data_IF_709067384940
#
_entry.id   IF_709067384940
#
_cell.length_a   1.000
_cell.length_b   1.000
_cell.length_c   1.000
_cell.angle_alpha   90.00
_cell.angle_beta   90.00
_cell.angle_gamma   90.00
#
_symmetry.space_group_name_H-M   'P 1'
#
loop_
_entity.id
_entity.type
_entity.pdbx_description
1 polymer ?
#
# COMPACT_ATOMS: atom_id res chain seq x y z
N UNK A 1 1.28 2.46 23.79
CA UNK A 1 1.48 3.29 22.89
C UNK A 1 1.88 3.07 21.52
N UNK A 2 1.84 1.92 20.83
CA UNK A 2 2.12 1.50 19.36
C UNK A 2 3.05 2.62 18.62
N UNK A 3 4.04 1.98 18.13
CA UNK A 3 5.21 3.09 17.09
C UNK A 3 4.33 2.52 15.73
N UNK A 4 3.33 3.98 15.35
CA UNK A 4 2.53 4.13 13.82
C UNK A 4 4.24 4.32 13.33
N UNK A 5 3.92 3.79 12.31
CA UNK A 5 4.30 4.16 10.92
C UNK A 5 3.83 4.55 9.74
N UNK A 6 4.42 5.14 8.83
CA UNK A 6 3.76 5.57 7.95
C UNK A 6 4.39 5.63 6.66
N UNK A 7 3.34 4.98 5.25
CA UNK A 7 3.97 5.49 4.16
C UNK A 7 3.71 6.51 3.51
N UNK A 8 4.31 6.84 2.64
CA UNK A 8 3.84 8.11 2.15
C UNK A 8 4.52 7.90 0.28
N UNK A 9 3.41 8.11 -0.62
CA UNK A 9 3.70 8.09 -1.94
C UNK A 9 4.96 8.42 -2.71
N UNK A 10 4.85 8.49 -3.93
CA UNK A 10 5.90 9.09 -4.56
C UNK A 10 5.37 10.30 -4.86
N UNK A 11 6.14 11.30 -5.10
CA UNK A 11 6.10 12.72 -5.54
C UNK A 11 5.23 12.70 -6.93
N UNK A 12 6.01 11.55 -7.86
CA UNK A 12 6.20 11.69 -9.59
C UNK A 12 4.48 11.79 -9.92
N UNK A 13 3.63 10.95 -9.21
CA UNK A 13 2.25 10.01 -9.14
C UNK A 13 1.31 11.50 -8.60
N UNK A 14 2.02 12.22 -6.95
CA UNK A 14 1.17 13.07 -6.85
C UNK A 14 0.95 14.30 -7.80
N UNK A 15 2.57 15.04 -8.51
CA UNK A 15 2.34 15.87 -9.52
C UNK A 15 1.21 15.61 -10.76
N UNK A 16 1.63 14.30 -11.44
CA UNK A 16 0.58 13.91 -11.88
C UNK A 16 -0.68 14.17 -11.67
N UNK A 17 -1.44 13.83 -10.91
CA UNK A 17 -2.75 14.15 -10.11
C UNK A 17 -2.70 15.68 -10.21
N UNK A 18 -2.21 16.72 -9.48
CA UNK A 18 -1.87 17.81 -9.51
C UNK A 18 -2.48 18.78 -10.79
N UNK A 19 -1.46 18.26 -11.89
CA UNK A 19 -1.79 18.41 -13.70
C UNK A 19 -2.75 17.73 -13.75
N UNK A 20 -3.46 16.57 -13.60
CA UNK A 20 -4.81 16.13 -14.49
C UNK A 20 -5.82 17.02 -13.38
N UNK A 21 -5.74 17.67 -12.00
CA UNK A 21 -7.05 18.25 -11.45
C UNK A 21 -7.20 19.58 -11.97
N UNK A 22 -5.91 20.50 -12.61
CA UNK A 22 -5.83 21.41 -13.26
C UNK A 22 -6.84 21.30 -15.00
N UNK A 23 -6.46 20.17 -15.41
CA UNK A 23 -7.61 19.98 -16.25
C UNK A 23 -8.64 19.62 -16.43
N UNK A 24 -8.77 18.88 -15.11
CA UNK A 24 -10.61 18.76 -14.97
C UNK A 24 -11.32 20.05 -14.28
N UNK A 25 -11.09 21.32 -14.04
CA UNK A 25 -11.21 22.31 -13.68
C UNK A 25 -11.61 22.72 -15.05
N UNK A 26 -10.70 23.17 -15.70
CA UNK A 26 -10.41 23.82 -17.15
C UNK A 26 -11.66 23.26 -17.78
N UNK A 27 -11.43 21.65 -18.22
CA UNK A 27 -12.93 21.14 -18.89
C UNK A 27 -14.00 20.89 -17.98
N UNK A 28 -14.21 21.55 -16.88
CA UNK A 28 -15.38 21.40 -16.36
C UNK A 28 -16.19 23.02 -16.42
N UNK A 29 -15.51 23.92 -16.31
CA UNK A 29 -15.52 25.48 -16.49
C UNK A 29 -16.39 25.12 -18.10
N UNK A 30 -15.65 24.62 -19.00
CA UNK A 30 -15.71 24.86 -20.31
C UNK A 30 -16.88 23.84 -20.69
N UNK A 31 -17.00 22.74 -20.06
CA UNK A 31 -18.61 22.27 -20.15
C UNK A 31 -19.61 22.81 -19.63
N UNK A 32 -19.72 23.02 -18.58
CA UNK A 32 -20.48 23.87 -18.26
C UNK A 32 -21.29 24.98 -19.02
N UNK A 33 -20.02 25.71 -19.78
CA UNK A 33 -20.59 26.87 -20.91
C UNK A 33 -21.00 25.93 -21.89
N UNK A 34 -20.60 25.05 -22.69
CA UNK A 34 -21.10 24.42 -23.50
C UNK A 34 -22.43 23.47 -23.55
N UNK A 35 -22.57 22.77 -21.80
CA UNK A 35 -23.84 22.54 -21.80
C UNK A 35 -24.86 23.05 -21.33
N UNK A 36 -24.48 24.52 -21.93
CA UNK A 36 -25.78 25.55 -21.26
C UNK A 36 -26.23 25.77 -22.49
N UNK A 37 -25.25 26.15 -23.53
CA UNK A 37 -25.66 26.27 -24.41
C UNK A 37 -26.57 25.35 -25.08
N UNK A 38 -26.07 24.20 -25.20
CA UNK A 38 -26.68 22.44 -25.83
C UNK A 38 -28.22 23.11 -24.81
N UNK A 39 -28.14 22.86 -24.04
CA UNK A 39 -29.88 22.91 -22.84
C UNK A 39 -30.51 24.07 -23.47
N UNK A 40 -30.15 25.34 -23.37
CA UNK A 40 -31.07 26.40 -23.87
C UNK A 40 -31.53 26.41 -25.37
N UNK A 41 -31.01 25.58 -25.80
CA UNK A 41 -31.51 25.25 -27.27
C UNK A 41 -32.35 24.33 -27.72
N UNK A 42 -32.49 23.12 -26.70
CA UNK A 42 -33.15 22.04 -26.51
C UNK A 42 -34.72 22.01 -25.77
N UNK A 43 -35.38 22.70 -26.30
CA UNK A 43 -36.32 22.98 -25.55
C UNK A 43 -37.34 22.14 -24.85
N UNK A 44 -37.13 20.48 -25.18
CA UNK A 44 -37.91 19.92 -24.73
C UNK A 44 -37.21 18.47 -23.99
N UNK A 45 -35.66 19.09 -23.40
CA UNK A 45 -35.08 18.00 -22.54
C UNK A 45 -35.20 17.70 -20.60
N UNK A 46 -36.69 18.25 -20.70
CA UNK A 46 -36.67 18.20 -19.28
C UNK A 46 -35.75 18.04 -17.81
N UNK A 47 -36.03 17.31 -17.58
CA UNK A 47 -35.33 17.35 -15.75
C UNK A 47 -33.59 16.94 -16.69
N UNK A 48 -32.73 16.29 -17.45
CA UNK A 48 -31.98 15.82 -17.79
C UNK A 48 -30.92 17.62 -18.72
N UNK A 49 -32.02 18.92 -19.11
CA UNK A 49 -31.49 19.79 -19.36
C UNK A 49 -31.01 20.37 -17.66
N UNK A 50 -31.68 20.36 -16.64
CA UNK A 50 -31.16 20.32 -15.20
C UNK A 50 -29.60 19.58 -15.06
N UNK A 51 -29.51 18.99 -15.21
CA UNK A 51 -28.21 17.85 -14.66
C UNK A 51 -27.49 17.99 -15.16
N UNK A 52 -27.36 18.37 -16.77
CA UNK A 52 -26.36 18.25 -17.48
C UNK A 52 -25.59 19.03 -17.30
N UNK A 53 -25.83 20.57 -17.19
CA UNK A 53 -24.68 20.96 -16.57
C UNK A 53 -24.31 21.53 -14.57
N UNK A 54 -24.93 20.70 -14.22
CA UNK A 54 -24.49 19.98 -12.90
C UNK A 54 -23.48 19.43 -12.82
N UNK A 55 -22.90 18.58 -13.63
CA UNK A 55 -21.77 17.64 -13.52
C UNK A 55 -20.34 18.76 -13.95
N UNK A 56 -20.40 19.60 -15.12
CA UNK A 56 -19.62 20.60 -15.03
C UNK A 56 -19.26 21.76 -13.33
N UNK A 57 -20.11 21.31 -12.88
CA UNK A 57 -19.91 22.21 -11.60
C UNK A 57 -19.31 20.85 -10.21
N UNK A 58 -19.69 19.77 -10.18
CA UNK A 58 -18.98 18.66 -9.85
C UNK A 58 -17.82 18.19 -10.17
N UNK A 59 -17.63 18.31 -11.68
CA UNK A 59 -16.05 18.36 -12.17
C UNK A 59 -15.12 19.73 -11.42
N UNK A 60 -15.92 20.59 -11.23
CA UNK A 60 -14.86 21.47 -10.84
C UNK A 60 -14.35 21.45 -9.04
N UNK A 61 -15.40 20.99 -8.78
CA UNK A 61 -15.22 21.14 -6.93
C UNK A 61 -14.23 19.75 -6.70
N UNK A 62 -14.46 18.45 -7.57
CA UNK A 62 -13.35 17.23 -7.79
C UNK A 62 -11.87 17.99 -7.80
N UNK A 63 -12.12 18.50 -8.90
CA UNK A 63 -11.03 18.87 -9.32
C UNK A 63 -10.23 19.90 -8.63
N UNK A 64 -10.74 20.82 -7.44
CA UNK A 64 -10.52 22.11 -6.61
C UNK A 64 -9.99 20.82 -5.46
N UNK A 65 -10.44 20.08 -5.05
CA UNK A 65 -10.11 19.11 -3.59
C UNK A 65 -8.81 18.56 -4.10
N UNK A 66 -8.74 18.09 -5.21
CA UNK A 66 -7.45 16.66 -6.42
C UNK A 66 -6.87 17.98 -5.82
N UNK A 67 -6.92 19.18 -6.28
CA UNK A 67 -5.64 20.12 -6.53
C UNK A 67 -4.92 20.31 -5.25
N UNK A 68 -5.89 20.92 -4.59
CA UNK A 68 -5.21 21.27 -3.11
C UNK A 68 -4.31 20.22 -2.52
N UNK A 69 -5.08 19.03 -2.25
CA UNK A 69 -4.18 17.90 -1.82
C UNK A 69 -3.36 17.00 -2.39
N UNK A 70 -3.17 17.04 -3.53
CA UNK A 70 -1.88 16.49 -4.43
C UNK A 70 -0.79 18.26 -4.39
N UNK A 71 -1.58 19.31 -4.32
CA UNK A 71 -0.12 20.43 -4.27
C UNK A 71 0.45 19.93 -3.33
N UNK A 72 -0.31 19.91 -2.09
CA UNK A 72 0.14 19.55 -0.62
C UNK A 72 1.27 18.46 -0.78
N UNK A 73 0.89 17.56 -1.33
CA UNK A 73 1.71 16.78 -1.05
C UNK A 73 2.83 16.27 -2.16
N UNK A 74 2.73 17.17 -3.47
CA UNK A 74 3.66 17.22 -4.29
C UNK A 74 4.92 18.12 -3.62
N UNK A 75 4.51 19.36 -3.74
CA UNK A 75 5.43 20.50 -3.47
C UNK A 75 5.73 20.40 -1.67
N UNK A 76 4.81 19.93 -1.11
CA UNK A 76 5.07 20.06 0.93
C UNK A 76 6.39 19.72 1.32
N UNK A 77 7.06 19.81 2.33
CA UNK A 77 7.68 19.22 3.43
C UNK A 77 6.94 18.16 3.88
N UNK A 78 5.64 18.55 4.49
CA UNK A 78 4.81 17.08 5.35
C UNK A 78 3.66 16.81 4.40
N UNK A 79 3.88 15.85 3.91
CA UNK A 79 2.96 14.96 3.33
C UNK A 79 2.05 14.13 3.75
N UNK A 80 1.06 14.02 3.48
CA UNK A 80 -0.14 13.11 3.89
C UNK A 80 0.55 11.43 3.57
N UNK A 81 0.21 10.71 5.02
CA UNK A 81 0.51 9.18 5.02
C UNK A 81 -0.84 8.64 3.96
N UNK A 82 -0.36 7.62 3.08
CA UNK A 82 -1.21 6.55 2.36
C UNK A 82 -2.02 5.78 2.85
N UNK A 83 -0.92 5.28 3.90
CA UNK A 83 -1.06 3.61 4.87
C UNK A 83 -0.49 4.21 6.15
N UNK A 84 -1.18 4.03 7.33
CA UNK A 84 -0.89 3.83 8.62
C UNK A 84 -0.52 2.55 9.02
N UNK A 85 0.64 2.10 8.99
CA UNK A 85 1.11 0.85 9.45
C UNK A 85 1.06 0.72 11.15
N UNK A 86 0.02 0.27 11.39
CA UNK A 86 -0.33 -0.93 12.45
C UNK A 86 1.10 -1.57 12.99
N UNK A 87 1.33 -1.60 14.39
CA UNK A 87 2.41 -2.76 14.92
C UNK A 87 1.59 -4.20 14.87
N UNK A 88 1.95 -5.11 14.91
CA UNK A 88 1.54 -6.44 14.78
C UNK A 88 0.95 -7.22 16.03
N UNK A 89 1.18 -6.60 17.59
CA UNK A 89 0.61 -6.60 18.61
C UNK A 89 -0.90 -5.75 18.63
N UNK A 90 -1.14 -5.16 17.84
CA UNK A 90 -1.74 -4.03 18.19
C UNK A 90 -3.20 -4.72 17.45
N UNK A 91 -2.72 -5.24 15.66
CA UNK A 91 -3.75 -5.43 14.77
C UNK A 91 -2.57 -7.04 13.79
N UNK A 92 -3.26 -7.81 14.11
CA UNK A 92 -2.79 -8.93 13.34
C UNK A 92 -2.79 -9.14 12.20
N UNK A 93 -1.86 -9.15 11.25
CA UNK A 93 -2.41 -9.57 9.78
C UNK A 93 -3.11 -10.94 9.15
N UNK A 94 -4.16 -10.82 9.27
CA UNK A 94 -4.77 -12.34 8.58
C UNK A 94 -4.13 -13.44 7.90
N UNK A 95 -3.38 -12.74 7.29
CA UNK A 95 -2.02 -13.16 6.37
C UNK A 95 -0.85 -14.05 6.63
N UNK A 96 -0.69 -13.23 8.03
CA UNK A 96 0.35 -13.87 8.43
C UNK A 96 0.15 -15.44 9.51
N UNK A 97 -1.18 -15.28 9.58
CA UNK A 97 -1.64 -16.74 10.12
C UNK A 97 -1.70 -17.43 9.30
N UNK A 98 -2.18 -17.62 7.93
CA UNK A 98 -2.27 -18.51 7.18
C UNK A 98 -0.83 -18.94 7.02
N UNK A 99 0.07 -17.90 6.15
CA UNK A 99 1.60 -18.48 6.22
C UNK A 99 2.28 -19.09 7.39
N UNK A 100 1.94 -18.58 8.47
CA UNK A 100 2.41 -19.40 9.86
C UNK A 100 2.25 -20.71 9.90
N UNK A 101 0.70 -20.97 9.53
CA UNK A 101 0.04 -22.06 9.28
C UNK A 101 0.28 -23.16 8.71
N UNK A 102 0.69 -22.71 6.98
CA UNK A 102 1.11 -23.42 6.37
C UNK A 102 2.74 -23.41 6.09
N UNK A 103 3.87 -22.63 6.96
CA UNK A 103 5.26 -23.42 7.40
C UNK A 103 4.97 -24.76 8.79
N UNK A 104 4.08 -24.33 9.49
CA UNK A 104 3.74 -25.66 10.52
C UNK A 104 3.51 -26.68 10.19
N UNK A 105 2.73 -26.64 9.14
CA UNK A 105 1.92 -28.01 8.04
C UNK A 105 3.24 -28.53 7.40
N UNK A 106 3.99 -27.66 6.59
CA UNK A 106 5.36 -28.67 6.17
C UNK A 106 6.74 -28.71 6.93
N UNK A 107 6.51 -28.29 8.21
CA UNK A 107 7.48 -28.71 9.15
C UNK A 107 6.87 -30.05 10.34
N UNK A 108 5.82 -30.74 9.83
CA UNK A 108 5.23 -31.86 10.45
C UNK A 108 5.47 -32.89 10.55
N UNK A 109 6.81 -33.18 10.16
CA UNK A 109 6.99 -34.38 10.07
C UNK A 109 8.81 -34.76 10.53
N UNK A 110 8.89 -33.99 11.91
CA UNK A 110 9.50 -33.98 12.97
C UNK A 110 8.63 -34.27 14.67
N UNK A 111 8.55 -35.97 14.19
CA UNK A 111 8.89 -36.96 15.33
C UNK A 111 10.18 -36.77 14.90
N UNK A 112 10.97 -36.52 15.33
CA UNK A 112 12.19 -36.33 16.52
C UNK A 112 12.95 -35.85 17.04
N UNK A 113 12.59 -35.63 18.15
CA UNK A 113 13.49 -34.35 18.77
C UNK A 113 14.79 -34.77 19.07
N UNK A 114 15.62 -34.72 17.72
CA UNK A 114 16.71 -35.16 17.84
C UNK A 114 17.74 -33.95 18.40
N UNK A 115 18.69 -33.69 19.32
CA UNK A 115 19.40 -32.57 20.13
C UNK A 115 20.04 -32.65 18.88
N UNK A 116 19.55 -31.85 18.53
CA UNK A 116 20.69 -31.59 17.07
C UNK A 116 22.33 -30.60 17.73
N UNK A 117 23.12 -30.95 17.66
CA UNK A 117 24.75 -30.81 18.19
C UNK A 117 25.45 -30.15 17.17
N UNK A 118 26.25 -29.18 17.12
CA UNK A 118 26.90 -28.49 17.05
C UNK A 118 28.41 -28.21 16.87
N UNK A 119 29.50 -28.45 15.95
CA UNK A 119 30.95 -28.66 16.41
C UNK A 119 31.38 -27.16 16.77
N UNK A 120 31.40 -27.15 18.16
CA UNK A 120 32.03 -25.43 19.03
C UNK A 120 33.16 -24.78 18.02
N UNK A 121 33.87 -25.73 17.53
CA UNK A 121 34.88 -25.23 16.65
C UNK A 121 34.82 -25.20 15.01
N UNK A 122 33.91 -25.83 14.37
CA UNK A 122 34.06 -25.32 12.72
C UNK A 122 32.27 -24.88 12.68
N UNK A 123 31.38 -24.89 12.93
CA UNK A 123 30.09 -24.54 13.24
C UNK A 123 29.41 -25.88 12.71
N UNK A 124 30.10 -27.05 11.88
CA UNK A 124 29.37 -28.14 11.27
C UNK A 124 28.30 -28.89 12.26
N UNK A 125 27.01 -29.34 12.05
CA UNK A 125 25.78 -30.41 12.71
C UNK A 125 26.79 -31.39 12.66
N UNK A 126 26.50 -32.42 13.99
CA UNK A 126 26.56 -33.30 14.13
C UNK A 126 25.69 -34.21 14.87
N UNK A 127 25.57 -35.45 14.50
CA UNK A 127 24.94 -36.15 15.83
C UNK A 127 25.89 -36.61 16.64
N UNK A 128 25.10 -37.23 17.87
CA UNK A 128 25.42 -37.55 19.45
C UNK A 128 26.71 -38.44 18.94
N UNK A 129 26.51 -39.34 18.14
CA UNK A 129 27.53 -40.84 18.41
C UNK A 129 28.93 -40.60 17.70
N UNK A 130 29.57 -39.11 17.28
CA UNK A 130 30.71 -38.88 16.73
C UNK A 130 31.60 -38.90 18.22
N UNK A 131 32.68 -39.57 18.06
CA UNK A 131 33.78 -38.35 19.26
C UNK A 131 34.84 -37.57 18.62
N UNK A 132 34.74 -37.62 17.15
CA UNK A 132 35.69 -36.25 16.51
C UNK A 132 34.22 -35.68 15.05
N UNK A 133 35.05 -34.20 15.26
CA UNK A 133 34.23 -33.83 13.83
C UNK A 133 34.30 -34.52 12.39
N UNK A 134 33.37 -34.69 11.47
CA UNK A 134 33.63 -34.74 10.36
C UNK A 134 34.19 -34.09 9.31
N UNK A 135 34.46 -32.36 9.60
CA UNK A 135 34.92 -31.47 9.08
C UNK A 135 36.08 -30.98 9.42
N UNK A 136 36.61 -31.05 10.72
CA UNK A 136 37.53 -30.61 11.06
C UNK A 136 38.25 -31.60 11.86
N UNK A 137 37.81 -32.71 12.10
CA UNK A 137 38.99 -34.18 12.59
C UNK A 137 39.22 -33.22 14.13
N UNK A 138 38.41 -32.29 14.81
CA UNK A 138 38.86 -32.26 16.33
C UNK A 138 37.82 -33.25 17.27
N UNK A 139 38.55 -33.37 18.22
CA UNK A 139 37.45 -34.18 18.85
C UNK A 139 36.87 -33.37 19.63
N UNK A 140 35.41 -33.98 20.17
CA UNK A 140 34.51 -33.40 20.31
C UNK A 140 34.02 -33.60 22.14
N UNK A 141 33.84 -32.70 23.08
CA UNK A 141 33.48 -32.50 24.21
C UNK A 141 32.63 -33.60 24.83
#
# INVERSE_FOLDING_TARGET
MGNRRSVKRGRAYEIQKFFGSIFAILFGIFWMFMAFQITSQAGEFGIIAVIFPLFGIVAVISGIVNAVISYKNAFGENRFSEYDIVDSDEEPDPLQKKFHKENLNDDMNISDAEEVNFCPYCGEKISSEFEFCPKCGKKLP
#
